data_IF_777667242059
#
_entry.id   IF_777667242059
#
_cell.length_a   1.000
_cell.length_b   1.000
_cell.length_c   1.000
_cell.angle_alpha   90.00
_cell.angle_beta   90.00
_cell.angle_gamma   90.00
#
_symmetry.space_group_name_H-M   'P 1'
#
loop_
_entity.id
_entity.type
_entity.pdbx_description
1 polymer ?
#
# COMPACT_ATOMS: atom_id res chain seq x y z
N UNK A 1 -63.69 -45.40 9.33
CA UNK A 1 -64.73 -45.83 9.62
C UNK A 1 -65.89 -45.58 10.16
N UNK A 2 -67.04 -46.28 9.02
CA UNK A 2 -68.43 -45.85 8.53
C UNK A 2 -69.07 -46.64 9.72
N UNK A 3 -69.81 -45.78 10.45
CA UNK A 3 -70.96 -46.23 11.40
C UNK A 3 -72.30 -46.01 10.90
N UNK A 4 -73.10 -46.84 10.04
CA UNK A 4 -74.29 -46.90 9.57
C UNK A 4 -75.24 -47.22 10.96
N UNK A 5 -76.39 -45.74 11.11
CA UNK A 5 -77.19 -45.96 12.26
C UNK A 5 -78.78 -46.36 11.65
N UNK A 6 -79.13 -47.11 12.20
CA UNK A 6 -80.47 -48.11 11.90
C UNK A 6 -81.29 -46.75 11.97
N UNK A 7 -82.16 -46.90 10.94
CA UNK A 7 -83.49 -46.07 11.47
C UNK A 7 -84.74 -47.17 11.39
N UNK A 8 -85.43 -47.53 12.17
CA UNK A 8 -86.65 -48.45 12.81
C UNK A 8 -87.79 -47.35 12.28
N UNK A 9 -88.33 -47.07 11.09
CA UNK A 9 -89.58 -46.90 11.20
C UNK A 9 -90.82 -47.86 11.64
N UNK A 10 -90.89 -47.53 12.96
CA UNK A 10 -92.23 -48.01 13.51
C UNK A 10 -93.36 -48.02 12.69
N UNK A 11 -93.87 -48.87 12.41
CA UNK A 11 -95.68 -48.97 12.08
C UNK A 11 -96.42 -48.31 12.77
N UNK A 12 -96.79 -47.24 12.76
CA UNK A 12 -97.85 -46.51 13.53
C UNK A 12 -98.80 -46.45 12.77
N UNK A 13 -99.17 -46.97 11.73
CA UNK A 13 -100.59 -46.32 10.89
C UNK A 13 -101.23 -47.90 10.50
N UNK A 14 -102.14 -48.14 11.75
CA UNK A 14 -102.75 -49.66 12.14
C UNK A 14 -104.17 -49.73 12.62
N UNK A 15 -104.24 -48.38 13.51
CA UNK A 15 -105.28 -48.21 14.65
C UNK A 15 -106.10 -47.30 14.27
N UNK A 16 -107.10 -46.66 13.42
CA UNK A 16 -108.35 -45.56 13.51
C UNK A 16 -109.24 -46.67 12.95
N UNK A 17 -109.63 -47.59 12.21
CA UNK A 17 -110.55 -48.10 11.35
C UNK A 17 -111.44 -49.14 12.74
N UNK A 18 -111.90 -48.55 13.85
CA UNK A 18 -113.03 -49.04 14.94
C UNK A 18 -113.80 -48.11 15.66
N UNK A 19 -114.58 -47.77 14.56
CA UNK A 19 -115.71 -47.10 15.24
C UNK A 19 -116.99 -47.59 14.10
N UNK A 20 -117.75 -48.47 14.86
CA UNK A 20 -118.92 -48.39 13.86
C UNK A 20 -119.87 -47.84 14.29
N UNK A 21 -120.01 -47.22 12.81
CA UNK A 21 -121.57 -45.82 12.62
C UNK A 21 -122.47 -46.99 13.04
N UNK A 22 -122.93 -46.26 14.38
CA UNK A 22 -124.25 -46.90 14.98
C UNK A 22 -125.31 -46.74 13.37
N UNK A 23 -125.47 -48.16 12.82
CA UNK A 23 -126.92 -48.01 12.40
C UNK A 23 -127.89 -46.92 12.68
N UNK A 24 -128.71 -46.55 11.76
CA UNK A 24 -129.95 -45.52 12.37
C UNK A 24 -130.64 -46.63 12.11
N UNK A 25 -130.94 -46.67 13.76
CA UNK A 25 -132.06 -47.15 14.18
C UNK A 25 -133.36 -46.47 13.95
N UNK A 26 -134.53 -46.76 13.19
CA UNK A 26 -135.80 -45.82 12.63
C UNK A 26 -136.44 -46.14 14.62
N UNK A 27 -136.69 -44.42 14.87
CA UNK A 27 -137.41 -44.30 16.22
C UNK A 27 -138.79 -45.31 15.98
N UNK A 28 -139.25 -46.01 16.15
CA UNK A 28 -140.30 -46.92 16.52
C UNK A 28 -140.85 -45.79 17.65
N UNK A 29 -141.78 -44.87 17.45
CA UNK A 29 -142.43 -44.11 18.26
C UNK A 29 -143.48 -45.24 19.11
N UNK A 30 -142.68 -45.46 19.89
CA UNK A 30 -143.15 -46.75 20.97
C UNK A 30 -143.81 -45.69 21.99
N UNK A 31 -144.39 -45.09 22.66
CA UNK A 31 -145.26 -44.74 23.10
C UNK A 31 -145.31 -45.41 24.16
N UNK A 32 -144.70 -45.28 25.19
CA UNK A 32 -144.88 -45.63 26.18
C UNK A 32 -146.33 -45.92 27.17
N UNK A 33 -146.65 -46.74 27.50
CA UNK A 33 -148.21 -47.08 28.11
C UNK A 33 -148.01 -47.38 29.37
N UNK A 34 -148.51 -46.52 30.38
CA UNK A 34 -148.95 -47.23 31.69
C UNK A 34 -149.56 -48.84 31.92
N UNK A 35 -148.98 -49.22 33.11
CA UNK A 35 -149.10 -50.86 33.44
C UNK A 35 -151.10 -50.33 33.67
N UNK A 36 -151.73 -49.33 33.90
CA UNK A 36 -152.84 -49.01 34.08
C UNK A 36 -153.84 -49.12 32.52
N UNK A 37 -152.73 -48.84 31.60
CA UNK A 37 -153.59 -48.59 30.11
C UNK A 37 -154.25 -47.20 29.79
N UNK A 38 -154.29 -46.55 30.95
CA UNK A 38 -154.60 -44.73 30.49
C UNK A 38 -153.55 -44.23 30.04
N UNK A 39 -154.00 -43.20 28.97
CA UNK A 39 -152.70 -42.04 28.71
C UNK A 39 -152.81 -40.95 29.50
N UNK A 40 -153.93 -40.65 30.94
CA UNK A 40 -154.19 -39.39 31.74
C UNK A 40 -152.95 -39.60 32.95
N UNK A 41 -152.41 -41.23 33.00
CA UNK A 41 -152.04 -41.91 34.47
C UNK A 41 -150.72 -40.56 35.00
N UNK A 42 -150.98 -39.92 36.61
CA UNK A 42 -149.88 -38.77 36.50
C UNK A 42 -148.28 -39.87 37.08
N UNK A 43 -148.55 -40.76 36.93
CA UNK A 43 -146.98 -41.59 36.76
C UNK A 43 -146.34 -41.51 35.87
N UNK A 44 -147.23 -41.89 34.66
CA UNK A 44 -146.87 -41.76 32.98
C UNK A 44 -146.57 -40.66 33.00
N UNK A 45 -147.21 -39.20 33.18
CA UNK A 45 -146.94 -37.98 32.86
C UNK A 45 -145.53 -37.44 33.37
N UNK A 46 -145.57 -37.59 34.84
CA UNK A 46 -144.01 -37.34 35.07
C UNK A 46 -143.15 -38.24 34.84
N UNK A 47 -143.43 -39.82 34.49
CA UNK A 47 -142.28 -40.47 33.72
C UNK A 47 -141.63 -39.66 32.62
N UNK A 48 -142.52 -39.71 32.04
CA UNK A 48 -142.77 -38.89 29.96
C UNK A 48 -141.90 -37.16 30.29
N UNK A 49 -142.48 -36.40 30.90
CA UNK A 49 -141.73 -35.58 31.63
C UNK A 49 -139.94 -35.64 32.05
N UNK A 50 -139.52 -36.18 33.11
CA UNK A 50 -138.42 -36.83 33.66
C UNK A 50 -137.50 -37.12 32.59
N UNK A 51 -137.72 -38.27 31.34
CA UNK A 51 -137.52 -38.63 30.45
C UNK A 51 -137.52 -37.79 29.36
N UNK A 52 -138.24 -37.01 28.74
CA UNK A 52 -137.53 -35.29 28.05
C UNK A 52 -136.73 -34.73 29.00
N UNK A 53 -136.50 -34.72 30.13
CA UNK A 53 -135.97 -33.43 30.25
C UNK A 53 -134.60 -34.23 30.37
N UNK A 54 -134.13 -35.68 31.16
CA UNK A 54 -132.92 -36.64 30.63
C UNK A 54 -132.49 -36.26 29.06
N UNK A 55 -133.72 -36.32 28.35
CA UNK A 55 -133.17 -36.56 26.85
C UNK A 55 -132.69 -35.12 26.44
N UNK A 56 -132.81 -33.99 27.31
CA UNK A 56 -132.04 -32.79 27.13
C UNK A 56 -131.52 -32.87 26.89
N UNK A 57 -131.11 -33.17 28.42
CA UNK A 57 -129.85 -33.15 29.19
C UNK A 57 -128.67 -34.14 28.27
N UNK A 58 -129.12 -35.36 27.78
CA UNK A 58 -128.34 -36.13 26.61
C UNK A 58 -127.91 -35.26 25.67
N UNK A 59 -128.78 -34.58 25.47
CA UNK A 59 -128.69 -33.75 24.12
C UNK A 59 -127.89 -32.70 24.53
N UNK A 60 -127.52 -31.82 25.40
CA UNK A 60 -126.97 -31.12 26.14
C UNK A 60 -125.72 -31.29 26.38
N UNK A 61 -125.27 -32.46 26.56
CA UNK A 61 -124.12 -33.17 26.80
C UNK A 61 -123.43 -34.10 26.12
N UNK A 62 -124.49 -34.63 25.15
CA UNK A 62 -123.70 -34.66 23.41
C UNK A 62 -123.17 -33.30 23.10
N UNK A 63 -124.07 -32.48 22.88
CA UNK A 63 -123.81 -30.94 22.01
C UNK A 63 -121.92 -30.49 22.93
N UNK A 64 -122.19 -30.53 24.31
CA UNK A 64 -121.00 -30.33 25.44
C UNK A 64 -119.80 -31.02 24.42
N UNK A 65 -119.78 -32.30 24.57
CA UNK A 65 -118.68 -33.12 24.55
C UNK A 65 -118.64 -32.88 22.73
N UNK A 66 -119.36 -33.07 22.02
CA UNK A 66 -119.14 -32.84 20.55
C UNK A 66 -117.93 -31.24 20.66
N UNK A 67 -118.53 -29.99 21.14
CA UNK A 67 -117.51 -29.13 21.11
C UNK A 67 -116.43 -29.08 21.75
N UNK A 68 -116.41 -30.07 22.96
CA UNK A 68 -114.98 -29.80 24.15
C UNK A 68 -114.22 -31.03 23.01
N UNK A 69 -114.45 -32.04 22.33
CA UNK A 69 -113.67 -32.35 21.42
C UNK A 69 -112.97 -32.10 20.49
N UNK A 70 -113.64 -31.21 19.54
CA UNK A 70 -113.40 -29.90 18.73
C UNK A 70 -112.67 -29.10 19.01
N UNK A 71 -112.53 -28.32 19.97
CA UNK A 71 -112.01 -27.58 20.91
C UNK A 71 -110.33 -28.70 21.34
N UNK A 72 -110.65 -29.36 21.76
CA UNK A 72 -109.20 -30.66 21.83
C UNK A 72 -108.58 -30.60 20.85
N UNK A 73 -109.25 -31.29 19.53
CA UNK A 73 -108.51 -31.30 18.37
C UNK A 73 -107.80 -30.49 17.94
N UNK A 74 -108.65 -28.89 17.33
CA UNK A 74 -108.04 -28.30 17.64
C UNK A 74 -106.88 -27.64 18.20
N UNK A 75 -106.49 -27.74 19.61
CA UNK A 75 -105.67 -27.64 20.60
C UNK A 75 -104.47 -28.60 20.24
N UNK A 76 -104.64 -29.91 20.22
CA UNK A 76 -103.89 -30.79 19.80
C UNK A 76 -103.34 -30.64 18.04
N UNK A 77 -103.97 -29.70 17.44
CA UNK A 77 -103.65 -30.12 15.88
C UNK A 77 -102.54 -28.70 16.03
N UNK A 78 -103.27 -27.65 16.88
CA UNK A 78 -102.26 -26.29 16.99
C UNK A 78 -100.92 -26.24 17.86
N UNK A 79 -101.08 -27.26 18.77
CA UNK A 79 -99.72 -27.87 19.49
C UNK A 79 -98.54 -28.53 18.71
N UNK A 80 -99.28 -29.61 17.47
CA UNK A 80 -98.88 -30.60 16.81
C UNK A 80 -97.95 -29.78 15.59
N UNK A 81 -98.58 -28.61 15.49
CA UNK A 81 -97.87 -27.53 14.37
C UNK A 81 -96.92 -26.63 14.84
N UNK A 82 -96.73 -26.05 16.28
CA UNK A 82 -95.59 -25.62 17.37
C UNK A 82 -94.65 -26.84 16.97
N UNK A 83 -95.06 -28.01 17.63
CA UNK A 83 -94.03 -28.73 18.05
C UNK A 83 -93.06 -29.00 16.36
N UNK A 84 -93.87 -29.27 15.59
CA UNK A 84 -93.19 -29.35 14.13
C UNK A 84 -92.35 -27.95 13.98
N UNK A 85 -92.76 -26.99 14.13
CA UNK A 85 -92.23 -25.51 13.86
C UNK A 85 -90.56 -25.50 14.93
N UNK A 86 -91.32 -25.91 16.50
CA UNK A 86 -89.76 -25.89 16.89
C UNK A 86 -88.75 -26.65 16.74
N UNK A 87 -89.37 -27.92 16.18
CA UNK A 87 -88.14 -29.33 15.87
C UNK A 87 -87.55 -28.88 14.81
N UNK A 88 -88.28 -28.68 13.26
CA UNK A 88 -87.29 -27.83 12.52
C UNK A 88 -86.38 -26.53 13.11
N UNK A 89 -87.08 -25.76 13.53
CA UNK A 89 -86.01 -24.86 14.19
C UNK A 89 -84.59 -24.98 14.98
N UNK A 90 -84.91 -26.44 15.85
CA UNK A 90 -83.77 -27.04 16.34
C UNK A 90 -82.73 -27.53 15.38
N UNK A 91 -83.78 -28.11 14.41
CA UNK A 91 -82.55 -28.98 13.17
C UNK A 91 -81.76 -27.60 12.14
N UNK A 92 -82.28 -26.39 12.11
CA UNK A 92 -82.15 -25.57 11.36
C UNK A 92 -80.42 -24.88 12.67
N UNK A 93 -81.21 -24.85 14.00
CA UNK A 93 -80.30 -24.39 15.01
C UNK A 93 -78.76 -25.20 14.74
N UNK A 94 -78.92 -26.21 15.23
CA UNK A 94 -77.78 -27.65 15.06
C UNK A 94 -76.90 -27.54 13.57
N UNK A 95 -78.00 -27.55 12.27
CA UNK A 95 -77.15 -27.71 11.08
C UNK A 95 -76.02 -26.30 11.26
N UNK A 96 -77.08 -24.79 11.24
CA UNK A 96 -76.05 -23.98 11.66
C UNK A 96 -74.83 -23.92 12.62
N UNK A 97 -74.98 -24.33 14.17
CA UNK A 97 -73.83 -24.66 14.72
C UNK A 97 -72.86 -25.63 14.44
N UNK A 98 -73.01 -26.73 13.57
CA UNK A 98 -72.31 -27.18 13.07
C UNK A 98 -71.29 -26.70 11.84
N UNK A 99 -71.83 -26.15 11.08
CA UNK A 99 -71.02 -25.13 10.06
C UNK A 99 -70.49 -24.34 10.67
N UNK A 100 -70.50 -23.27 11.38
CA UNK A 100 -70.08 -22.80 12.26
C UNK A 100 -68.75 -23.19 12.88
N UNK A 101 -68.78 -24.05 13.49
CA UNK A 101 -68.20 -25.13 13.93
C UNK A 101 -67.17 -25.16 13.20
N UNK A 102 -67.20 -26.21 11.97
CA UNK A 102 -66.19 -26.47 11.15
C UNK A 102 -65.46 -25.20 10.22
N UNK A 103 -65.92 -24.27 10.15
CA UNK A 103 -65.61 -22.78 9.53
C UNK A 103 -64.77 -22.33 10.91
N UNK A 104 -65.03 -22.26 12.12
CA UNK A 104 -64.04 -22.14 13.39
C UNK A 104 -63.18 -22.84 13.38
N UNK A 105 -62.81 -24.29 12.84
CA UNK A 105 -61.80 -25.01 13.06
C UNK A 105 -61.12 -24.84 12.44
N UNK A 106 -61.50 -24.68 10.69
CA UNK A 106 -61.06 -24.27 9.41
C UNK A 106 -60.20 -22.94 9.76
N UNK A 107 -60.46 -21.50 10.60
CA UNK A 107 -59.77 -20.53 10.89
C UNK A 107 -59.02 -20.49 11.84
N UNK A 108 -59.31 -21.64 12.91
CA UNK A 108 -58.39 -21.62 13.50
C UNK A 108 -57.09 -22.48 13.32
N UNK A 109 -56.98 -23.98 12.24
CA UNK A 109 -55.66 -24.31 11.45
C UNK A 109 -55.30 -22.95 10.59
N UNK A 110 -55.70 -22.09 10.15
CA UNK A 110 -54.78 -21.52 9.24
C UNK A 110 -54.55 -20.03 9.72
N UNK A 111 -54.72 -19.82 11.34
CA UNK A 111 -53.83 -18.81 12.23
C UNK A 111 -53.00 -19.45 12.60
N UNK A 112 -52.94 -21.28 13.25
CA UNK A 112 -51.53 -21.61 13.34
C UNK A 112 -50.50 -22.08 12.58
N UNK A 113 -51.00 -22.21 11.69
CA UNK A 113 -50.10 -22.50 10.17
C UNK A 113 -49.54 -20.90 9.83
N UNK A 114 -50.53 -19.83 9.94
CA UNK A 114 -49.74 -18.57 9.91
C UNK A 114 -48.73 -18.21 11.34
N UNK A 115 -48.70 -18.59 11.99
CA UNK A 115 -47.76 -18.47 13.05
C UNK A 115 -46.69 -18.78 13.12
N UNK A 116 -46.94 -20.19 12.55
CA UNK A 116 -45.84 -21.38 12.44
C UNK A 116 -44.87 -20.78 11.27
N UNK A 117 -45.57 -20.14 10.13
CA UNK A 117 -44.66 -19.39 8.96
C UNK A 117 -44.14 -18.24 9.77
N UNK A 118 -44.81 -16.99 10.39
CA UNK A 118 -44.24 -16.54 10.91
C UNK A 118 -43.12 -16.59 11.91
N UNK A 119 -42.62 -17.69 12.88
CA UNK A 119 -41.79 -17.99 13.70
C UNK A 119 -40.56 -18.51 12.77
N UNK A 120 -41.04 -19.48 11.90
CA UNK A 120 -40.41 -19.66 11.05
C UNK A 120 -39.90 -18.37 10.17
N UNK A 121 -40.10 -17.97 9.94
CA UNK A 121 -39.20 -16.22 8.97
C UNK A 121 -38.73 -15.30 10.12
N UNK A 122 -39.18 -15.46 11.23
CA UNK A 122 -38.43 -15.06 12.58
C UNK A 122 -36.77 -15.63 13.02
N UNK A 123 -37.63 -17.08 13.19
CA UNK A 123 -36.15 -17.73 12.97
C UNK A 123 -34.62 -17.15 12.61
N UNK A 124 -35.48 -17.53 10.63
CA UNK A 124 -34.79 -16.93 9.63
C UNK A 124 -34.09 -15.75 9.62
N UNK A 125 -34.61 -14.70 10.32
CA UNK A 125 -34.23 -13.31 10.55
C UNK A 125 -33.35 -13.28 11.40
N UNK A 126 -33.68 -14.02 12.56
CA UNK A 126 -32.86 -13.56 13.59
C UNK A 126 -31.67 -14.59 13.48
N UNK A 127 -31.28 -15.63 12.64
CA UNK A 127 -30.03 -16.12 12.08
C UNK A 127 -29.18 -15.53 10.82
N UNK A 128 -29.78 -14.36 10.33
CA UNK A 128 -29.32 -13.34 9.34
C UNK A 128 -28.64 -12.21 9.86
N UNK A 129 -29.50 -11.77 11.18
CA UNK A 129 -28.78 -10.82 11.93
C UNK A 129 -27.56 -11.29 12.95
N UNK A 130 -27.62 -12.72 13.33
CA UNK A 130 -26.10 -13.22 14.07
C UNK A 130 -25.36 -13.27 13.11
N UNK A 131 -25.55 -13.95 11.79
CA UNK A 131 -24.83 -13.82 10.83
C UNK A 131 -24.06 -12.20 10.59
N UNK A 132 -24.63 -11.42 10.34
CA UNK A 132 -24.31 -10.09 10.19
C UNK A 132 -23.35 -9.51 11.34
N UNK A 133 -23.67 -9.55 12.86
CA UNK A 133 -23.05 -9.10 13.55
C UNK A 133 -21.75 -10.20 13.46
N UNK A 134 -22.16 -11.56 13.14
CA UNK A 134 -19.96 -12.46 13.31
C UNK A 134 -19.57 -11.34 11.65
N UNK A 135 -19.91 -11.59 10.71
CA UNK A 135 -19.15 -10.84 9.36
C UNK A 135 -18.87 -9.52 10.32
N UNK A 136 -19.28 -8.50 10.82
CA UNK A 136 -19.21 -7.14 11.24
C UNK A 136 -18.12 -7.54 12.09
N UNK A 137 -18.00 -8.19 13.30
CA UNK A 137 -16.72 -8.70 14.10
C UNK A 137 -15.89 -8.81 13.23
N UNK A 138 -15.43 -9.88 12.39
CA UNK A 138 -14.35 -10.41 11.59
C UNK A 138 -13.97 -8.94 10.68
N UNK A 139 -14.89 -8.20 10.25
CA UNK A 139 -14.54 -6.73 9.63
C UNK A 139 -13.96 -5.97 10.24
N UNK A 140 -14.18 -5.80 11.94
CA UNK A 140 -13.43 -4.81 12.56
C UNK A 140 -12.23 -5.10 12.66
N UNK A 141 -12.12 -6.56 12.90
CA UNK A 141 -10.80 -7.51 13.25
C UNK A 141 -9.73 -7.26 12.39
N UNK A 142 -10.70 -7.81 11.12
CA UNK A 142 -9.23 -7.41 9.69
C UNK A 142 -9.10 -5.75 9.54
N UNK A 143 -10.09 -4.70 9.74
CA UNK A 143 -9.78 -3.79 9.79
C UNK A 143 -8.32 -3.36 10.73
N UNK A 144 -8.18 -3.87 12.08
CA UNK A 144 -7.81 -3.65 12.99
C UNK A 144 -6.46 -4.65 12.85
N UNK A 145 -6.00 -5.66 11.92
CA UNK A 145 -4.76 -6.20 11.03
C UNK A 145 -4.54 -5.48 10.47
N UNK A 146 -4.89 -5.03 9.21
CA UNK A 146 -4.77 -3.98 8.17
C UNK A 146 -3.69 -2.23 8.98
N UNK A 147 -4.61 -2.21 10.02
CA UNK A 147 -3.47 -0.50 10.90
C UNK A 147 -2.88 -1.31 11.53
N UNK A 148 -2.46 -2.34 12.09
CA UNK A 148 -0.82 -3.25 12.38
C UNK A 148 0.02 -3.50 11.36
N UNK A 149 -0.37 -3.66 10.06
CA UNK A 149 0.24 -3.67 9.06
C UNK A 149 0.90 -2.40 8.40
N UNK A 150 0.06 -1.60 8.34
CA UNK A 150 0.64 -0.16 7.88
C UNK A 150 1.53 0.27 9.21
N UNK A 151 1.10 0.34 10.43
CA UNK A 151 2.22 0.54 11.64
C UNK A 151 3.63 -0.15 11.32
N UNK A 152 3.61 -1.48 10.71
CA UNK A 152 4.49 -2.29 10.75
C UNK A 152 5.68 -1.87 9.50
N UNK A 153 4.57 -1.48 8.17
CA UNK A 153 5.23 -0.74 7.31
C UNK A 153 5.84 0.16 7.15
N UNK A 154 5.08 1.20 7.67
CA UNK A 154 5.85 2.84 7.95
C UNK A 154 7.29 2.42 8.52
N UNK A 155 7.40 1.53 10.32
CA UNK A 155 8.73 1.80 10.44
C UNK A 155 9.67 0.81 9.52
N UNK A 156 8.80 -0.07 8.48
CA UNK A 156 9.99 -0.58 8.21
C UNK A 156 10.68 0.26 6.94
N UNK A 157 9.62 0.92 5.95
CA UNK A 157 10.24 2.11 5.36
C UNK A 157 11.25 3.27 6.16
N UNK A 158 11.03 3.54 7.42
CA UNK A 158 11.83 4.19 8.24
C UNK A 158 13.06 3.40 7.99
N UNK A 159 13.34 2.31 8.35
CA UNK A 159 14.15 1.64 8.90
C UNK A 159 15.12 1.49 7.46
N UNK A 160 14.60 1.38 6.12
CA UNK A 160 15.01 1.61 4.73
C UNK A 160 15.77 2.92 4.80
N UNK A 161 15.19 4.13 4.59
CA UNK A 161 15.91 5.21 4.74
C UNK A 161 16.63 5.52 5.61
N UNK A 162 17.14 4.76 6.97
CA UNK A 162 18.13 4.73 7.38
C UNK A 162 19.32 3.99 6.97
N UNK A 163 18.95 2.68 6.43
CA UNK A 163 19.90 1.81 5.82
C UNK A 163 20.55 2.41 4.53
N UNK A 164 19.66 3.24 4.22
CA UNK A 164 20.55 4.05 2.58
C UNK A 164 21.37 5.72 3.36
N UNK A 165 20.65 5.85 4.10
CA UNK A 165 22.29 6.81 4.49
C UNK A 165 23.15 6.23 4.94
N UNK A 166 23.30 5.05 5.65
CA UNK A 166 23.89 4.42 6.29
C UNK A 166 25.46 4.10 5.41
N UNK A 167 24.52 3.58 4.17
CA UNK A 167 24.93 3.29 3.05
C UNK A 167 25.64 3.81 2.14
N UNK A 168 25.21 5.33 1.88
CA UNK A 168 25.87 6.24 1.14
C UNK A 168 27.12 7.09 2.12
N UNK A 169 26.97 6.79 3.77
CA UNK A 169 28.13 7.33 4.15
C UNK A 169 29.34 6.61 4.02
N UNK A 170 28.57 5.08 4.56
CA UNK A 170 30.16 3.82 4.30
C UNK A 170 30.83 4.11 2.58
N UNK A 171 29.79 4.48 1.56
CA UNK A 171 30.30 4.92 0.17
C UNK A 171 31.44 6.05 0.11
N UNK A 172 31.15 7.09 1.09
CA UNK A 172 31.77 8.34 1.45
C UNK A 172 33.28 8.13 2.31
N UNK A 173 33.02 7.52 3.30
CA UNK A 173 34.08 7.11 3.65
C UNK A 173 35.38 5.77 2.85
N UNK A 174 34.47 5.10 2.23
CA UNK A 174 35.56 4.24 1.33
C UNK A 174 36.23 5.43 0.69
N UNK A 175 35.17 6.42 -0.58
CA UNK A 175 35.86 7.17 -1.16
C UNK A 175 37.29 7.98 -0.55
N UNK A 176 36.89 8.85 0.63
CA UNK A 176 37.64 9.10 1.15
C UNK A 176 38.88 8.54 1.64
N UNK A 177 38.91 7.35 2.17
CA UNK A 177 40.09 6.34 2.39
C UNK A 177 41.10 6.37 1.33
N UNK A 178 40.48 6.03 0.30
CA UNK A 178 41.02 5.62 -0.98
C UNK A 178 41.63 7.01 -1.72
N UNK A 179 41.40 7.86 -1.82
CA UNK A 179 41.88 9.20 -1.78
C UNK A 179 43.02 9.72 -0.69
N UNK A 180 42.88 9.48 0.32
CA UNK A 180 43.90 9.73 1.61
C UNK A 180 45.24 9.18 1.21
N UNK A 181 44.77 7.54 1.16
CA UNK A 181 45.83 6.60 0.61
C UNK A 181 46.73 6.94 -0.36
N UNK A 182 46.07 7.44 -1.53
CA UNK A 182 46.47 7.79 -2.79
C UNK A 182 47.48 9.30 -2.37
N UNK A 183 47.13 10.03 -1.75
CA UNK A 183 47.73 11.35 -1.02
C UNK A 183 48.17 11.05 -0.07
N UNK A 184 48.62 10.14 -0.16
CA UNK A 184 49.61 9.88 1.43
C UNK A 184 51.03 9.30 0.94
N UNK A 185 50.49 8.16 -0.22
CA UNK A 185 51.69 7.41 -1.35
C UNK A 185 52.26 8.47 -2.23
N UNK A 186 51.26 9.74 -2.98
CA UNK A 186 52.01 10.24 -3.97
C UNK A 186 53.21 11.41 -2.81
N UNK A 187 52.39 11.70 -1.64
CA UNK A 187 53.52 12.73 -0.89
C UNK A 187 54.56 11.41 -0.21
N UNK A 188 54.44 10.47 -0.06
CA UNK A 188 56.01 9.67 0.28
C UNK A 188 56.53 9.89 -0.76
N UNK A 189 56.10 9.53 -1.90
CA UNK A 189 56.66 9.52 -3.36
C UNK A 189 57.97 10.75 -3.48
N UNK A 190 57.31 12.06 -3.60
CA UNK A 190 57.74 13.49 -3.85
C UNK A 190 58.58 13.53 -2.45
N UNK A 191 58.09 12.89 -1.22
CA UNK A 191 59.23 13.03 0.04
C UNK A 191 60.62 12.32 -0.42
N UNK A 192 60.30 10.76 -0.47
CA UNK A 192 61.58 10.08 -1.34
C UNK A 192 62.67 10.82 -2.34
N UNK A 193 61.86 11.66 -3.18
CA UNK A 193 62.74 12.23 -4.46
C UNK A 193 63.07 13.59 -3.76
N UNK A 194 62.41 14.22 -2.90
CA UNK A 194 63.47 15.35 -2.30
C UNK A 194 64.16 14.57 -1.42
N UNK A 195 64.22 13.99 -0.47
CA UNK A 195 65.85 13.12 0.54
C UNK A 195 66.45 12.78 -0.42
N UNK A 196 66.15 11.98 -1.84
CA UNK A 196 67.48 11.74 -2.55
C UNK A 196 68.21 13.18 -3.36
N UNK A 197 67.40 14.14 -3.76
CA UNK A 197 67.84 14.83 -4.36
C UNK A 197 68.79 15.97 -2.99
N UNK A 198 68.58 15.70 -1.29
CA UNK A 198 69.14 16.54 -0.48
C UNK A 198 70.54 15.96 -0.94
N UNK A 199 70.37 14.04 -0.52
CA UNK A 199 71.57 13.67 -0.23
C UNK A 199 72.57 14.10 -1.96
N UNK A 200 71.80 13.94 -3.05
CA UNK A 200 73.01 14.40 -4.37
C UNK A 200 73.78 15.74 -4.13
N UNK A 201 72.40 17.00 -3.21
CA UNK A 201 72.98 17.97 -3.23
C UNK A 201 74.09 18.22 -2.08
N UNK A 202 73.99 17.18 -1.06
CA UNK A 202 75.20 16.69 -0.37
C UNK A 202 76.59 16.47 -0.90
N UNK A 203 76.45 15.23 -1.28
CA UNK A 203 78.03 15.14 -2.15
C UNK A 203 78.25 16.17 -2.77
N UNK A 204 77.66 16.37 -4.05
CA UNK A 204 78.26 17.68 -4.70
C UNK A 204 78.65 18.84 -3.96
N UNK A 205 78.42 19.48 -2.67
CA UNK A 205 78.57 20.11 -1.45
C UNK A 205 80.94 19.66 -0.97
N UNK A 206 80.08 18.33 -0.93
CA UNK A 206 81.39 17.46 -0.03
C UNK A 206 82.20 17.54 -1.19
N UNK A 207 81.94 17.19 -2.46
CA UNK A 207 82.97 17.44 -3.94
C UNK A 207 83.67 18.65 -3.87
N UNK A 208 82.74 19.77 -3.68
CA UNK A 208 83.42 21.31 -4.41
C UNK A 208 84.01 21.54 -2.99
N UNK A 209 83.56 21.33 -2.20
CA UNK A 209 84.76 21.74 -0.35
C UNK A 209 86.07 21.42 -0.66
N UNK A 210 86.03 19.96 -1.41
CA UNK A 210 87.10 19.05 -1.26
C UNK A 210 88.31 19.54 -2.32
N UNK A 211 87.74 20.08 -3.60
CA UNK A 211 88.07 20.64 -4.54
C UNK A 211 88.42 21.84 -4.34
N UNK A 212 88.00 23.01 -3.39
CA UNK A 212 88.11 23.87 -2.91
C UNK A 212 89.35 23.77 -1.75
N UNK A 213 89.52 22.30 -0.61
CA UNK A 213 90.75 22.29 -0.27
C UNK A 213 92.07 22.35 -0.80
N UNK A 214 91.54 21.61 -1.75
CA UNK A 214 92.72 20.54 -2.67
C UNK A 214 93.32 21.92 -3.76
N UNK A 215 92.58 23.33 -3.90
CA UNK A 215 93.19 24.47 -4.84
C UNK A 215 94.09 24.78 -3.74
N UNK A 216 93.17 25.30 -2.33
CA UNK A 216 93.90 25.89 -1.13
C UNK A 216 95.12 25.59 -1.21
N UNK A 217 95.29 24.04 -1.23
CA UNK A 217 96.47 23.73 -0.45
C UNK A 217 97.60 23.89 -1.86
N UNK A 218 97.49 23.81 -3.23
CA UNK A 218 97.87 24.22 -3.83
C UNK A 218 98.49 25.29 -4.20
N UNK A 219 97.23 26.36 -4.18
CA UNK A 219 97.77 27.71 -4.07
C UNK A 219 98.68 28.10 -2.56
N UNK A 220 98.90 27.23 -1.65
CA UNK A 220 99.22 27.34 -0.70
C UNK A 220 101.31 26.90 -0.86
N UNK A 221 101.27 25.64 -2.13
CA UNK A 221 102.56 25.22 -2.27
C UNK A 221 103.06 25.82 -3.19
N UNK A 222 101.84 26.68 -4.17
CA UNK A 222 102.84 27.43 -5.17
C UNK A 222 103.28 28.39 -4.79
N UNK A 223 102.35 29.48 -3.61
CA UNK A 223 103.26 30.32 -2.56
C UNK A 223 104.40 30.07 -1.56
N UNK A 224 104.22 29.02 -1.38
CA UNK A 224 105.47 28.63 -1.01
C UNK A 224 106.89 28.04 -1.92
N UNK A 225 106.88 27.42 -3.22
CA UNK A 225 107.30 27.80 -3.81
C UNK A 225 107.92 29.50 -4.66
N UNK A 226 107.20 29.83 -4.45
CA UNK A 226 107.28 31.67 -4.77
C UNK A 226 107.81 32.45 -3.70
N UNK A 227 107.69 31.75 -2.66
CA UNK A 227 108.64 32.67 -1.31
C UNK A 227 109.58 31.86 -1.19
N UNK A 228 110.08 30.48 -1.22
CA UNK A 228 111.28 29.98 -1.68
C UNK A 228 112.19 30.63 -2.52
N UNK A 229 111.28 30.64 -3.73
CA UNK A 229 112.07 31.18 -4.80
C UNK A 229 112.46 32.82 -4.85
N UNK A 230 111.57 33.42 -3.83
CA UNK A 230 111.71 35.21 -3.01
C UNK A 230 112.70 34.81 -2.51
N UNK A 231 113.36 34.19 -1.32
CA UNK A 231 114.09 34.15 -0.34
C UNK A 231 115.27 33.55 -1.01
N UNK A 232 115.62 32.75 -2.15
CA UNK A 232 116.69 32.63 -3.08
C UNK A 232 116.95 33.70 -3.89
N UNK A 233 116.09 34.37 -4.26
CA UNK A 233 116.20 35.49 -5.34
C UNK A 233 117.03 36.51 -3.99
N UNK A 234 116.75 36.74 -3.25
CA UNK A 234 117.49 37.73 -1.49
C UNK A 234 118.55 37.10 -1.84
N UNK A 235 118.58 35.66 -1.38
CA UNK A 235 119.71 35.21 -1.34
C UNK A 235 120.67 35.18 -2.69
N UNK A 236 120.48 35.29 -3.51
CA UNK A 236 121.02 35.60 -4.80
C UNK A 236 121.31 37.02 -5.28
N UNK A 237 120.41 37.99 -4.93
CA UNK A 237 120.81 39.48 -4.70
C UNK A 237 121.86 39.76 -3.74
N UNK A 238 121.70 39.16 -2.53
CA UNK A 238 122.64 39.17 -1.67
C UNK A 238 123.97 38.72 -1.85
N UNK A 239 124.04 37.57 -2.74
CA UNK A 239 124.92 36.73 -3.62
C UNK A 239 125.27 37.39 -4.46
N UNK A 240 124.61 37.82 -5.63
CA UNK A 240 125.14 38.73 -6.46
C UNK A 240 125.30 40.14 -6.07
N UNK A 241 124.91 40.32 -4.81
CA UNK A 241 125.81 41.83 -3.90
C UNK A 241 127.11 41.86 -3.70
N UNK A 242 126.88 39.96 -2.91
CA UNK A 242 128.51 39.80 -2.49
C UNK A 242 129.12 39.42 -3.95
N UNK A 243 129.14 38.85 -4.57
CA UNK A 243 130.04 38.47 -6.32
C UNK A 243 129.50 39.98 -7.31
N UNK A 244 128.97 41.18 -7.29
CA UNK A 244 128.79 42.31 -7.22
C UNK A 244 130.05 43.02 -6.64
N UNK A 245 130.10 43.01 -5.42
CA UNK A 245 130.91 43.35 -4.29
C UNK A 245 132.85 42.66 -5.23
N UNK A 246 132.62 41.30 -5.56
CA UNK A 246 133.60 40.83 -5.83
C UNK A 246 134.01 40.65 -7.75
N UNK A 247 132.78 41.32 -8.24
CA UNK A 247 133.30 41.55 -10.08
C UNK A 247 132.98 43.24 -9.85
N UNK A 248 132.53 43.71 -8.89
CA UNK A 248 132.91 45.31 -9.38
C UNK A 248 134.97 45.40 -9.58
N UNK A 249 135.26 44.75 -9.12
CA UNK A 249 137.06 44.24 -9.54
C UNK A 249 137.41 43.68 -11.07
N UNK A 250 136.33 43.34 -11.69
CA UNK A 250 137.01 42.66 -12.99
C UNK A 250 135.89 42.86 -14.40
N UNK A 251 136.07 43.96 -14.93
CA UNK A 251 135.70 43.79 -16.36
C UNK A 251 134.53 43.20 -16.94
N UNK A 252 133.41 43.98 -17.55
CA UNK A 252 132.49 43.90 -18.78
C UNK A 252 133.19 44.35 -19.38
N UNK A 253 134.26 43.72 -21.08
CA UNK A 253 133.92 44.04 -22.19
C UNK A 253 133.82 43.22 -23.22
N UNK A 254 132.57 43.11 -24.72
CA UNK A 254 132.35 43.19 -25.50
C UNK A 254 132.26 41.53 -25.98
N UNK A 255 131.02 40.86 -26.61
CA UNK A 255 130.62 41.47 -27.67
C UNK A 255 130.09 40.72 -28.83
N UNK A 256 128.68 40.23 -28.98
CA UNK A 256 127.91 40.77 -30.02
C UNK A 256 128.20 38.86 -30.69
N UNK A 257 126.96 38.66 -31.67
CA UNK A 257 126.98 38.68 -32.82
C UNK A 257 125.60 37.55 -33.34
N UNK A 258 124.47 37.59 -33.87
CA UNK A 258 123.53 37.09 -35.18
C UNK A 258 123.83 36.72 -36.27
N UNK A 259 123.90 36.25 -37.03
CA UNK A 259 122.53 35.93 -37.83
C UNK A 259 122.27 34.90 -38.11
N UNK A 260 121.06 34.14 -38.35
CA UNK A 260 120.42 32.60 -38.78
C UNK A 260 119.07 32.69 -39.02
N UNK A 261 118.83 33.22 -40.41
CA UNK A 261 117.63 34.08 -40.68
C UNK A 261 117.35 33.01 -41.96
N UNK A 262 117.56 32.04 -41.44
CA UNK A 262 117.02 30.60 -43.02
C UNK A 262 116.79 29.67 -42.00
N UNK A 263 117.39 29.75 -40.81
CA UNK A 263 116.91 28.97 -39.73
C UNK A 263 115.23 29.16 -39.13
N UNK A 264 115.22 30.62 -39.39
CA UNK A 264 113.76 31.38 -38.49
C UNK A 264 113.19 30.93 -39.47
N UNK A 265 112.92 31.13 -40.99
CA UNK A 265 112.07 30.87 -42.07
C UNK A 265 111.64 29.64 -41.93
N UNK A 266 112.44 28.13 -41.93
CA UNK A 266 112.37 26.83 -41.54
C UNK A 266 111.98 27.12 -40.35
N UNK A 267 111.58 27.44 -39.44
CA UNK A 267 111.05 26.86 -38.16
C UNK A 267 109.76 27.77 -37.75
N UNK A 268 109.47 28.94 -38.69
CA UNK A 268 108.31 29.58 -39.23
C UNK A 268 107.49 28.68 -40.06
N UNK A 269 108.06 28.34 -40.70
CA UNK A 269 107.06 27.02 -41.63
C UNK A 269 106.90 25.73 -41.08
N UNK A 270 107.59 25.52 -40.43
CA UNK A 270 107.14 24.09 -39.59
C UNK A 270 106.40 24.22 -38.27
N UNK A 271 106.62 25.54 -37.40
CA UNK A 271 106.24 26.32 -36.68
C UNK A 271 104.49 26.69 -36.88
N UNK A 272 103.99 27.09 -38.30
CA UNK A 272 103.26 27.66 -38.65
C UNK A 272 102.15 26.15 -39.43
N UNK A 273 102.68 25.45 -39.66
CA UNK A 273 102.38 23.81 -39.74
C UNK A 273 102.05 23.15 -38.39
N UNK A 274 102.85 23.27 -37.67
CA UNK A 274 102.27 22.75 -36.56
C UNK A 274 101.20 23.79 -35.84
N UNK A 275 101.17 24.78 -35.89
CA UNK A 275 99.71 25.63 -35.50
C UNK A 275 98.57 25.20 -36.75
N UNK A 276 98.77 25.05 -38.16
CA UNK A 276 97.99 24.58 -38.40
C UNK A 276 97.15 23.63 -38.43
N UNK A 277 97.71 22.55 -37.87
CA UNK A 277 97.47 21.10 -37.37
C UNK A 277 96.71 21.05 -35.94
N UNK A 278 97.47 21.90 -35.34
CA UNK A 278 96.09 21.94 -34.11
C UNK A 278 95.07 22.68 -34.28
N UNK A 279 94.98 23.59 -35.14
CA UNK A 279 93.67 24.42 -35.58
C UNK A 279 93.19 23.35 -36.61
N UNK A 280 93.63 22.54 -37.20
CA UNK A 280 92.77 21.29 -38.14
C UNK A 280 92.26 20.40 -36.78
N UNK A 281 93.25 20.11 -35.81
CA UNK A 281 92.39 19.15 -34.39
C UNK A 281 91.15 19.83 -33.50
N UNK A 282 91.47 21.33 -33.52
CA UNK A 282 90.37 22.28 -32.89
C UNK A 282 89.15 21.98 -34.13
N UNK A 283 89.79 22.02 -34.70
CA UNK A 283 88.20 21.96 -36.23
C UNK A 283 87.64 20.91 -36.20
N UNK A 284 88.40 19.76 -35.93
CA UNK A 284 88.00 18.13 -36.08
C UNK A 284 87.14 17.93 -34.62
N UNK A 285 87.48 18.26 -33.18
CA UNK A 285 87.30 18.49 -32.03
C UNK A 285 85.86 19.13 -32.03
N UNK A 286 85.75 20.20 -32.42
CA UNK A 286 84.71 21.37 -32.84
C UNK A 286 83.34 20.49 -33.56
N UNK A 287 83.84 19.85 -34.70
CA UNK A 287 82.81 18.88 -35.65
C UNK A 287 82.45 17.87 -34.61
N UNK A 288 83.37 17.32 -34.12
CA UNK A 288 82.72 15.75 -33.23
C UNK A 288 81.71 16.59 -32.59
N UNK A 289 82.02 17.38 -31.70
CA UNK A 289 81.41 17.81 -30.64
C UNK A 289 80.28 18.42 -30.74
N UNK A 290 80.08 19.18 -31.97
CA UNK A 290 78.61 19.66 -32.92
C UNK A 290 78.25 18.53 -33.73
N UNK A 291 79.07 17.60 -33.83
CA UNK A 291 77.65 16.12 -35.04
C UNK A 291 77.40 15.28 -33.49
N UNK A 292 77.79 15.34 -32.06
CA UNK A 292 77.60 14.84 -31.04
C UNK A 292 76.07 15.52 -30.22
N UNK A 293 76.47 16.75 -30.36
CA UNK A 293 74.82 17.83 -30.29
C UNK A 293 73.91 17.37 -31.11
N UNK A 294 73.78 17.47 -32.42
CA UNK A 294 73.03 17.17 -33.37
C UNK A 294 72.83 15.71 -33.22
N UNK A 295 73.49 14.77 -32.78
CA UNK A 295 73.06 13.44 -32.70
C UNK A 295 72.15 13.47 -31.15
N UNK A 296 72.26 14.26 -30.35
CA UNK A 296 71.58 14.33 -28.97
C UNK A 296 70.30 14.76 -29.37
N UNK A 297 69.99 16.11 -29.84
CA UNK A 297 69.31 16.74 -30.81
C UNK A 297 68.54 15.51 -31.47
N UNK A 298 68.83 14.69 -32.42
CA UNK A 298 68.45 13.53 -33.13
C UNK A 298 67.55 12.49 -32.17
N UNK A 299 68.43 12.66 -31.23
CA UNK A 299 67.73 11.54 -29.85
C UNK A 299 66.42 12.20 -28.97
N UNK A 300 66.80 13.63 -28.64
CA UNK A 300 65.39 14.01 -28.54
C UNK A 300 64.50 14.33 -29.53
N UNK A 301 64.65 14.74 -30.49
CA UNK A 301 63.69 14.08 -31.73
C UNK A 301 62.94 12.82 -31.72
N UNK A 302 63.90 11.93 -31.37
CA UNK A 302 63.41 10.89 -32.03
C UNK A 302 62.53 10.45 -29.97
N UNK A 303 62.93 10.87 -29.43
CA UNK A 303 61.47 10.62 -28.20
C UNK A 303 60.68 11.51 -27.97
N UNK A 304 61.22 12.72 -29.21
CA UNK A 304 59.25 13.39 -29.33
C UNK A 304 58.77 13.16 -30.65
N UNK A 305 59.38 12.07 -31.18
CA UNK A 305 58.69 11.78 -32.68
C UNK A 305 57.37 10.74 -31.88
N UNK A 306 56.08 11.86 -32.22
CA UNK A 306 54.57 11.20 -32.11
C UNK A 306 54.80 10.18 -32.63
N UNK A 307 54.92 8.88 -31.84
CA UNK A 307 54.13 7.29 -32.76
C UNK A 307 53.23 7.38 -33.15
N UNK A 308 52.57 7.80 -34.04
CA UNK A 308 51.64 7.63 -35.10
C UNK A 308 51.07 6.18 -35.23
N UNK A 309 51.23 5.40 -34.01
CA UNK A 309 50.92 3.83 -33.69
C UNK A 309 49.57 3.86 -32.83
N UNK A 310 48.67 4.18 -32.54
CA UNK A 310 47.01 3.76 -32.34
C UNK A 310 46.10 4.90 -31.91
N UNK A 311 45.81 5.52 -33.28
CA UNK A 311 44.62 5.65 -33.60
C UNK A 311 43.49 5.40 -33.59
N UNK A 312 42.96 5.32 -32.14
CA UNK A 312 41.37 4.36 -32.10
C UNK A 312 41.07 5.11 -30.89
N UNK A 313 41.64 6.16 -30.04
CA UNK A 313 41.24 6.14 -28.66
C UNK A 313 41.14 8.03 -28.46
N UNK A 314 42.33 8.59 -28.94
CA UNK A 314 42.42 9.89 -29.02
C UNK A 314 41.47 11.05 -29.91
N UNK A 315 40.91 10.39 -30.89
CA UNK A 315 40.34 10.76 -31.69
C UNK A 315 38.30 10.73 -31.16
N UNK A 316 38.66 9.35 -30.69
CA UNK A 316 37.02 9.63 -29.90
C UNK A 316 36.67 10.85 -28.61
N UNK A 317 37.71 11.03 -28.06
CA UNK A 317 37.49 11.91 -26.94
C UNK A 317 37.76 13.49 -27.35
N UNK A 318 38.17 13.78 -28.21
CA UNK A 318 38.21 15.49 -29.04
C UNK A 318 36.78 15.25 -29.92
N UNK A 319 35.73 14.40 -30.33
CA UNK A 319 35.23 14.32 -30.84
C UNK A 319 33.97 14.40 -30.43
N UNK A 320 34.01 13.46 -28.94
CA UNK A 320 32.68 13.87 -27.92
C UNK A 320 33.16 14.86 -27.10
N UNK A 321 33.62 16.12 -27.57
CA UNK A 321 33.99 17.78 -26.62
C UNK A 321 33.71 18.57 -27.11
N UNK A 322 33.95 18.53 -28.98
CA UNK A 322 33.49 19.52 -29.71
C UNK A 322 32.50 19.55 -30.57
N UNK A 323 31.33 17.99 -30.23
CA UNK A 323 30.07 17.98 -30.58
C UNK A 323 29.26 19.68 -29.89
N UNK A 324 28.97 20.49 -30.89
CA UNK A 324 28.11 21.26 -30.64
C UNK A 324 26.69 20.88 -29.62
N UNK A 325 26.44 21.78 -28.76
CA UNK A 325 24.80 21.61 -27.54
C UNK A 325 23.89 21.93 -28.92
N UNK A 326 23.42 20.11 -29.29
CA UNK A 326 22.38 20.27 -30.14
C UNK A 326 20.97 19.01 -29.68
N UNK A 327 21.73 18.31 -28.53
CA UNK A 327 21.24 17.33 -27.98
C UNK A 327 20.51 17.52 -26.66
N UNK A 328 20.93 18.68 -26.00
CA UNK A 328 19.98 19.29 -25.05
C UNK A 328 18.76 19.53 -24.99
N UNK A 329 18.22 20.25 -26.00
CA UNK A 329 17.51 21.09 -26.35
C UNK A 329 15.93 19.72 -26.97
N UNK A 330 16.69 18.42 -27.42
CA UNK A 330 15.66 17.18 -27.91
C UNK A 330 15.31 16.98 -26.67
N UNK A 331 15.77 16.48 -25.56
CA UNK A 331 15.32 15.24 -24.72
C UNK A 331 14.67 16.54 -23.58
N UNK A 332 14.74 17.72 -23.66
CA UNK A 332 13.99 18.51 -22.56
C UNK A 332 12.50 18.47 -23.24
N UNK A 333 12.54 19.01 -24.41
CA UNK A 333 11.79 19.15 -25.55
C UNK A 333 10.26 17.73 -25.31
N UNK A 334 10.70 16.49 -25.96
CA UNK A 334 10.16 15.21 -25.45
C UNK A 334 9.88 15.23 -23.89
N UNK A 335 10.07 15.59 -23.11
CA UNK A 335 9.78 15.30 -21.68
C UNK A 335 9.05 16.68 -21.53
N UNK A 336 9.15 17.29 -21.80
CA UNK A 336 7.81 18.66 -22.18
C UNK A 336 6.06 18.41 -22.94
N UNK A 337 6.63 17.07 -24.34
CA UNK A 337 5.53 17.21 -25.13
C UNK A 337 4.63 15.51 -24.32
N UNK A 338 5.29 14.57 -23.10
CA UNK A 338 4.80 13.27 -22.47
C UNK A 338 3.85 13.82 -21.67
N UNK A 339 4.30 15.00 -21.12
CA UNK A 339 2.85 15.85 -19.75
C UNK A 339 1.87 16.34 -20.59
N UNK A 340 1.76 16.37 -21.91
CA UNK A 340 0.71 16.65 -22.32
C UNK A 340 -0.39 16.51 -23.06
N UNK A 341 -0.09 14.61 -23.01
CA UNK A 341 -0.89 13.75 -23.77
C UNK A 341 -0.85 12.36 -22.85
N UNK A 342 -1.70 12.29 -21.73
CA UNK A 342 -2.06 11.18 -21.65
C UNK A 342 -3.69 11.59 -20.86
N UNK A 343 -4.54 10.96 -21.41
CA UNK A 343 -5.72 11.41 -20.78
C UNK A 343 -6.35 10.53 -19.62
N UNK A 344 -6.40 10.94 -18.61
CA UNK A 344 -7.77 10.58 -17.50
C UNK A 344 -7.81 11.39 -15.95
N UNK A 345 -9.44 11.52 -16.19
CA UNK A 345 -9.72 12.86 -15.60
C UNK A 345 -9.65 12.73 -13.83
N UNK A 346 -9.50 14.57 -13.96
CA UNK A 346 -9.81 14.38 -12.30
C UNK A 346 -11.38 15.39 -12.24
N UNK A 347 -12.01 14.71 -11.53
CA UNK A 347 -13.11 15.66 -11.08
C UNK A 347 -12.90 16.55 -10.43
N UNK A 348 -13.18 18.01 -10.48
CA UNK A 348 -13.37 19.29 -10.11
C UNK A 348 -14.26 18.53 -8.06
N UNK A 349 -13.55 19.35 -7.42
CA UNK A 349 -14.18 19.89 -6.00
C UNK A 349 -14.52 21.62 -5.73
N UNK A 350 -15.74 22.03 -6.34
CA UNK A 350 -16.22 22.96 -6.02
C UNK A 350 -15.40 23.96 -4.83
N UNK A 351 -15.29 25.41 -4.95
CA UNK A 351 -15.34 26.19 -4.12
C UNK A 351 -15.69 26.35 -2.68
N UNK A 352 -15.19 26.30 -1.90
CA UNK A 352 -15.37 26.93 -0.35
C UNK A 352 -15.85 28.75 -0.52
N UNK A 353 -16.64 28.54 0.31
CA UNK A 353 -16.40 30.34 1.39
C UNK A 353 -16.79 30.07 2.57
N UNK A 354 -16.35 29.46 3.81
CA UNK A 354 -16.25 29.67 5.08
C UNK A 354 -15.47 30.25 6.09
N UNK A 355 -14.83 31.44 5.76
CA UNK A 355 -13.67 31.58 6.41
C UNK A 355 -14.16 32.39 7.82
N UNK A 356 -13.38 31.88 8.80
CA UNK A 356 -13.03 32.88 9.79
C UNK A 356 -12.70 32.20 11.36
N UNK A 357 -11.14 32.44 11.53
CA UNK A 357 -10.92 32.34 12.78
C UNK A 357 -10.40 33.41 13.20
N UNK A 358 -11.00 33.75 14.18
CA UNK A 358 -10.32 34.68 15.72
C UNK A 358 -11.63 35.12 16.80
N UNK A 359 -11.25 34.46 18.13
CA UNK A 359 -11.00 35.59 19.31
C UNK A 359 -10.86 34.61 20.01
N UNK A 360 -10.14 34.81 21.12
CA UNK A 360 -10.28 34.17 22.91
C UNK A 360 -11.04 35.22 23.19
N UNK A 361 -12.12 34.40 24.43
CA UNK A 361 -12.54 35.36 25.88
C UNK A 361 -12.91 33.54 26.71
N UNK A 362 -11.94 33.45 27.33
CA UNK A 362 -11.74 33.41 28.96
C UNK A 362 -13.39 33.66 29.49
N UNK A 363 -13.73 32.87 30.04
CA UNK A 363 -14.49 33.65 31.21
C UNK A 363 -14.96 31.63 32.12
N UNK A 364 -14.38 32.00 33.68
CA UNK A 364 -14.69 31.45 34.38
C UNK A 364 -15.70 31.65 35.11
N UNK A 365 -16.53 30.51 35.44
CA UNK A 365 -17.24 30.25 36.73
C UNK A 365 -18.04 28.97 36.61
N UNK A 366 -18.10 28.14 38.11
CA UNK A 366 -18.93 27.62 38.38
C UNK A 366 -19.46 25.92 38.04
N UNK A 367 -18.65 24.93 38.76
CA UNK A 367 -19.18 24.51 40.18
C UNK A 367 -20.66 23.82 39.96
N UNK A 368 -20.59 22.40 41.02
CA UNK A 368 -21.73 21.64 40.55
C UNK A 368 -21.61 20.28 39.71
N UNK A 369 -21.22 19.02 39.73
CA UNK A 369 -21.33 18.63 41.34
C UNK A 369 -21.71 17.15 41.26
N UNK A 370 -20.76 16.15 41.95
CA UNK A 370 -20.78 14.57 42.21
C UNK A 370 -22.27 13.80 42.15
N UNK A 371 -22.31 13.24 41.08
CA UNK A 371 -22.03 11.52 41.33
C UNK A 371 -21.00 10.67 40.04
#
# INVERSE_FOLDING_TARGET
>A
MAETVDNPSRDADAMADFVPSSATHPHSDSKLRCCCGRDDCAFLKHSCTVLDTVEKDVHTAAKLGKALLARHEAYMADAERDRLALTSRIEQLENDKLELQAENTKTVEENRNLLDQLEMLNNTVQDSDIHIQTLEATLLSSQQAVRRLEGAAARAAEMERHIAILEQEQLRLQNTLITTESEARSAMQRWRKAERGISDLQEQLERMEQEAKEERERHAEVLGRMERQREMEKELNAAAGRLKGAAAAKSLNAGKAAPNVVSHFVRDLLQDNANLQLGMAELREMLINSNDEIQALRDQLMSHQPIHEEDASAASTLRAELAPESESWTFLACQYLQIINTPTGMALPDNNPGNSPLSQAIDFDGLHGTF
#
